data_IF_093762410593
#
_entry.id   IF_093762410593
#
_cell.length_a   1.000
_cell.length_b   1.000
_cell.length_c   1.000
_cell.angle_alpha   90.00
_cell.angle_beta   90.00
_cell.angle_gamma   90.00
#
_symmetry.space_group_name_H-M   'P 1'
#
loop_
_entity.id
_entity.type
_entity.pdbx_description
1 polymer ?
#
# COMPACT_ATOMS: atom_id res chain seq x y z
N UNK A 1 1.69 -20.59 -10.80
CA UNK A 1 2.68 -19.75 -11.81
C UNK A 1 3.01 -19.09 -10.88
N UNK A 2 4.53 -19.01 -10.78
CA UNK A 2 5.18 -18.04 -10.08
C UNK A 2 6.00 -17.14 -11.11
N UNK A 3 4.97 -15.81 -10.60
CA UNK A 3 5.10 -14.84 -11.23
C UNK A 3 6.60 -13.90 -11.06
N UNK A 4 7.92 -14.38 -11.81
CA UNK A 4 9.35 -14.02 -11.85
C UNK A 4 9.92 -12.72 -12.04
N UNK A 5 8.48 -11.98 -13.59
CA UNK A 5 8.88 -10.57 -13.77
C UNK A 5 7.34 -10.44 -14.70
N UNK A 6 7.23 -9.33 -14.25
CA UNK A 6 6.03 -8.51 -15.38
C UNK A 6 6.55 -7.30 -16.21
N UNK A 7 6.79 -6.86 -17.24
CA UNK A 7 7.25 -6.04 -17.50
C UNK A 7 8.67 -5.70 -17.41
N UNK A 8 8.74 -4.45 -16.89
CA UNK A 8 10.49 -4.22 -16.33
C UNK A 8 10.25 -4.15 -14.71
N UNK A 9 9.44 -4.90 -14.16
CA UNK A 9 9.31 -5.04 -12.72
C UNK A 9 9.68 -6.58 -12.15
N UNK A 10 11.13 -6.55 -11.79
CA UNK A 10 11.31 -7.92 -11.47
C UNK A 10 10.43 -8.62 -10.01
N UNK A 11 10.04 -9.61 -9.80
CA UNK A 11 8.87 -10.15 -8.85
C UNK A 11 9.80 -10.56 -7.75
N UNK A 12 9.83 -10.01 -6.43
CA UNK A 12 10.75 -11.07 -5.21
C UNK A 12 10.05 -11.62 -4.48
N UNK A 13 8.86 -11.17 -4.44
CA UNK A 13 7.98 -11.92 -3.47
C UNK A 13 6.48 -11.21 -2.88
N UNK A 14 5.56 -12.31 -2.69
CA UNK A 14 4.26 -12.00 -2.33
C UNK A 14 3.85 -11.66 -1.14
N UNK A 15 3.10 -10.48 -0.83
CA UNK A 15 2.74 -9.95 0.42
C UNK A 15 1.60 -10.01 1.17
N UNK A 16 0.43 -10.21 0.17
CA UNK A 16 -1.05 -10.10 0.36
C UNK A 16 -1.76 -10.22 -0.47
N UNK A 17 -2.81 -10.57 -0.23
CA UNK A 17 -4.45 -9.92 -1.33
C UNK A 17 -5.46 -9.74 -0.37
N UNK A 18 -5.94 -8.64 -1.26
CA UNK A 18 -6.91 -7.51 -1.02
C UNK A 18 -8.29 -8.12 -2.14
N UNK A 19 -9.47 -7.28 -1.55
CA UNK A 19 -10.58 -7.67 -2.74
C UNK A 19 -10.15 -7.34 -4.32
N UNK A 20 -9.33 -6.99 -4.19
CA UNK A 20 -8.81 -6.49 -5.79
C UNK A 20 -8.13 -7.12 -6.61
N UNK A 21 -7.42 -7.83 -5.52
CA UNK A 21 -6.04 -9.11 -5.93
C UNK A 21 -4.98 -8.95 -5.09
N UNK A 22 -3.69 -9.45 -5.59
CA UNK A 22 -2.66 -9.43 -4.88
C UNK A 22 -1.80 -8.50 -5.22
N UNK A 23 -0.64 -8.56 -3.69
CA UNK A 23 0.56 -7.60 -3.84
C UNK A 23 1.21 -8.51 -3.82
N UNK A 24 2.51 -7.49 -4.18
CA UNK A 24 3.98 -8.21 -4.49
C UNK A 24 4.63 -7.08 -4.28
N UNK A 25 6.21 -7.50 -3.47
CA UNK A 25 7.29 -6.84 -3.42
C UNK A 25 8.14 -7.12 -4.82
N UNK A 26 8.48 -5.38 -5.86
CA UNK A 26 8.89 -5.36 -6.87
C UNK A 26 10.64 -5.06 -7.26
N UNK A 27 11.11 -4.85 -7.95
CA UNK A 27 12.32 -3.52 -8.32
C UNK A 27 12.10 -3.62 -9.37
N UNK A 28 11.82 -1.96 -10.08
CA UNK A 28 11.99 -1.47 -11.17
C UNK A 28 13.06 -0.37 -11.58
N UNK A 29 13.87 -1.12 -12.92
CA UNK A 29 14.97 -0.10 -13.03
C UNK A 29 15.11 1.63 -12.65
N UNK A 30 13.67 1.94 -13.04
CA UNK A 30 13.80 3.72 -12.77
C UNK A 30 13.34 4.26 -11.35
N UNK A 31 12.25 3.63 -10.60
CA UNK A 31 11.84 3.63 -8.91
C UNK A 31 12.49 3.22 -8.34
N UNK A 32 13.12 1.71 -8.06
CA UNK A 32 13.72 0.90 -6.90
C UNK A 32 12.65 0.14 -6.73
N UNK A 33 12.38 0.00 -5.28
CA UNK A 33 11.61 -1.25 -4.79
C UNK A 33 10.10 -0.36 -4.93
N UNK A 34 9.25 -1.35 -4.85
CA UNK A 34 7.86 -0.84 -5.05
C UNK A 34 7.39 -2.01 -4.69
N UNK A 35 6.07 -1.62 -4.13
CA UNK A 35 4.72 -2.60 -3.72
C UNK A 35 3.99 -2.15 -5.12
N UNK A 36 4.17 -3.97 -5.95
CA UNK A 36 3.19 -4.14 -7.26
C UNK A 36 2.24 -4.86 -6.83
N UNK A 37 0.88 -3.96 -7.24
CA UNK A 37 -0.93 -4.40 -6.89
C UNK A 37 -1.40 -5.22 -7.87
N UNK A 38 -1.30 -6.07 -8.42
CA UNK A 38 -2.14 -7.09 -9.78
C UNK A 38 -2.88 -7.07 -8.94
N UNK A 39 -3.90 -6.50 -10.55
CA UNK A 39 -5.49 -5.80 -10.03
C UNK A 39 -6.02 -7.50 -10.67
N UNK A 40 -7.18 -8.13 -10.17
CA UNK A 40 -8.38 -9.27 -11.04
C UNK A 40 -9.36 -8.51 -10.57
N UNK A 41 -9.80 -8.67 -12.69
CA UNK A 41 -11.01 -8.12 -12.77
C UNK A 41 -12.39 -9.37 -13.11
N UNK A 42 -13.19 -9.53 -12.52
CA UNK A 42 -14.29 -10.55 -12.81
C UNK A 42 -15.69 -9.70 -13.26
N UNK A 43 -15.62 -8.26 -13.08
CA UNK A 43 -16.85 -7.40 -13.63
C UNK A 43 -16.57 -5.82 -14.22
N UNK A 44 -17.71 -5.38 -14.84
CA UNK A 44 -17.13 -4.00 -15.42
C UNK A 44 -17.29 -2.74 -13.72
N UNK A 45 -17.97 -3.45 -12.71
CA UNK A 45 -18.17 -2.55 -11.62
C UNK A 45 -17.05 -2.45 -10.92
N UNK A 46 -15.87 -3.54 -11.07
CA UNK A 46 -14.56 -3.34 -9.80
C UNK A 46 -13.27 -2.31 -10.82
N UNK A 47 -13.69 -2.13 -12.23
CA UNK A 47 -13.44 -1.46 -13.07
C UNK A 47 -13.40 0.04 -12.85
N UNK A 48 -14.92 0.73 -12.93
CA UNK A 48 -15.19 1.80 -11.86
C UNK A 48 -14.13 2.10 -10.41
N UNK A 49 -14.44 1.23 -9.88
CA UNK A 49 -13.88 1.22 -8.12
C UNK A 49 -12.70 1.60 -8.14
N UNK A 50 -11.83 0.52 -9.30
CA UNK A 50 -10.23 0.62 -9.58
C UNK A 50 -9.36 2.05 -10.17
N UNK A 51 -11.02 2.41 -11.13
CA UNK A 51 -10.31 3.27 -11.85
C UNK A 51 -10.18 4.73 -10.92
N UNK A 52 -11.33 5.01 -9.64
CA UNK A 52 -10.99 5.44 -8.87
C UNK A 52 -9.98 6.08 -7.45
N UNK A 53 -9.80 4.45 -7.54
CA UNK A 53 -8.94 4.51 -6.12
C UNK A 53 -7.48 4.59 -7.47
N UNK A 54 -7.20 4.42 -8.52
CA UNK A 54 -6.31 5.15 -9.46
C UNK A 54 -6.27 6.38 -9.61
N UNK A 55 -7.50 6.94 -9.71
CA UNK A 55 -7.33 8.71 -9.81
C UNK A 55 -7.25 9.22 -8.31
N UNK A 56 -7.14 9.05 -7.41
CA UNK A 56 -7.47 9.24 -5.76
C UNK A 56 -5.90 8.86 -5.83
N UNK A 57 -5.61 7.72 -6.11
CA UNK A 57 -3.97 7.48 -5.77
C UNK A 57 -2.63 9.03 -6.42
N UNK A 58 -3.43 8.93 -7.66
CA UNK A 58 -2.26 9.90 -8.39
C UNK A 58 -2.48 11.24 -8.28
N UNK A 59 -3.61 12.21 -7.45
CA UNK A 59 -3.73 12.88 -6.78
C UNK A 59 -3.11 12.81 -5.85
N UNK A 60 -2.58 12.41 -4.78
CA UNK A 60 -1.98 11.76 -3.59
C UNK A 60 -1.01 11.58 -3.70
N UNK A 61 0.17 10.78 -4.42
CA UNK A 61 1.77 11.14 -4.88
C UNK A 61 1.84 11.47 -6.16
N UNK A 62 2.54 12.14 -6.43
CA UNK A 62 3.54 12.82 -7.44
C UNK A 62 4.76 11.58 -7.87
N UNK A 63 4.65 10.45 -6.67
CA UNK A 63 5.60 9.66 -7.18
C UNK A 63 4.88 8.17 -6.92
N UNK A 64 5.00 7.50 -8.04
CA UNK A 64 4.78 6.07 -8.34
C UNK A 64 4.98 5.11 -6.45
N UNK A 65 4.06 4.53 -6.06
CA UNK A 65 4.04 4.21 -4.69
C UNK A 65 5.25 3.13 -4.64
N UNK A 66 6.40 3.96 -3.04
CA UNK A 66 7.24 3.54 -2.85
C UNK A 66 7.00 2.53 -1.95
N UNK A 67 7.80 1.38 -1.64
CA UNK A 67 7.31 0.53 -0.96
C UNK A 67 7.75 0.49 0.61
N UNK A 68 6.55 0.12 1.36
CA UNK A 68 6.73 0.39 2.85
C UNK A 68 7.37 -1.18 3.52
N UNK A 69 9.15 -0.34 3.99
CA UNK A 69 9.26 -2.05 4.57
C UNK A 69 8.57 -2.01 6.41
N UNK A 70 8.00 -1.17 6.73
CA UNK A 70 7.25 -1.32 8.02
C UNK A 70 6.24 -2.39 7.85
N UNK A 71 5.49 -3.01 6.86
CA UNK A 71 4.16 -3.09 6.13
C UNK A 71 3.00 -2.09 6.70
N UNK A 72 1.94 -2.81 6.38
CA UNK A 72 0.57 -2.27 7.63
C UNK A 72 0.73 -2.05 9.07
N UNK A 73 -0.09 -1.61 9.25
CA UNK A 73 -0.08 -0.76 10.68
C UNK A 73 -0.50 -2.09 11.33
N UNK A 74 -2.03 -3.06 10.81
CA UNK A 74 -2.59 -4.22 11.19
C UNK A 74 -1.53 -4.96 11.45
N UNK A 75 -0.23 -5.52 10.63
CA UNK A 75 -0.01 -6.60 10.49
C UNK A 75 1.08 -6.35 11.76
N UNK A 76 1.71 -4.66 11.89
CA UNK A 76 2.81 -4.06 12.93
C UNK A 76 2.43 -4.75 13.94
N UNK A 77 0.24 -4.31 14.60
CA UNK A 77 -0.21 -4.12 15.69
C UNK A 77 -0.21 -5.90 16.14
N UNK A 78 -0.88 -6.69 14.95
CA UNK A 78 -0.83 -8.06 15.29
C UNK A 78 0.75 -8.55 16.05
N UNK A 79 1.38 -8.44 15.41
CA UNK A 79 3.07 -8.36 15.54
C UNK A 79 3.14 -8.17 17.31
N UNK A 80 2.85 -6.95 17.92
CA UNK A 80 3.26 -6.46 19.29
C UNK A 80 2.65 -7.22 19.38
N UNK A 81 1.15 -7.80 19.61
CA UNK A 81 0.12 -8.66 20.13
C UNK A 81 0.50 -9.76 20.54
N UNK A 82 1.27 -10.04 19.38
CA UNK A 82 1.57 -12.01 19.38
C UNK A 82 2.85 -12.19 20.73
N UNK A 83 3.46 -10.78 20.00
CA UNK A 83 4.82 -10.79 21.49
C UNK A 83 4.36 -10.37 22.16
N UNK A 84 3.47 -9.91 23.10
CA UNK A 84 3.47 -9.35 24.42
C UNK A 84 3.76 -7.86 24.69
N UNK A 85 4.14 -7.18 23.37
CA UNK A 85 5.09 -6.04 23.62
C UNK A 85 4.37 -4.85 23.44
N UNK A 86 4.59 -4.24 25.01
CA UNK A 86 3.53 -3.16 24.97
C UNK A 86 4.22 -1.79 23.96
N UNK A 87 3.05 -1.12 23.52
CA UNK A 87 3.65 -0.03 22.30
C UNK A 87 3.74 1.06 23.32
N UNK A 88 5.06 1.89 23.18
CA UNK A 88 5.36 3.13 23.31
C UNK A 88 3.97 4.11 22.96
N UNK A 89 3.82 5.17 24.42
CA UNK A 89 2.95 5.77 24.19
C UNK A 89 3.27 7.16 22.99
N UNK A 90 4.46 7.46 22.56
CA UNK A 90 4.85 8.25 21.88
C UNK A 90 4.79 7.82 20.16
N UNK A 91 5.31 6.42 19.97
CA UNK A 91 4.69 5.80 18.32
C UNK A 91 3.69 5.77 18.07
N UNK A 92 2.35 5.74 19.50
CA UNK A 92 1.17 5.44 19.19
C UNK A 92 0.70 6.94 18.76
N UNK A 93 0.92 8.10 19.43
CA UNK A 93 0.72 9.32 19.18
C UNK A 93 1.43 10.04 17.54
N UNK A 94 2.34 9.54 17.29
CA UNK A 94 2.97 9.51 16.02
C UNK A 94 2.16 8.77 15.25
N UNK A 95 1.55 7.63 14.73
CA UNK A 95 1.04 7.30 13.84
C UNK A 95 -0.36 7.89 13.97
N UNK A 96 -1.23 8.34 15.03
CA UNK A 96 -2.42 8.97 15.02
C UNK A 96 -1.93 10.53 14.55
N UNK A 97 -1.26 10.79 14.85
CA UNK A 97 -0.92 12.20 14.19
C UNK A 97 -0.85 12.36 12.30
N UNK A 98 0.01 11.44 12.49
CA UNK A 98 0.14 11.44 10.99
C UNK A 98 -0.87 10.62 10.13
N UNK A 99 -1.59 9.92 10.72
CA UNK A 99 -2.99 9.93 10.00
C UNK A 99 -3.91 11.12 9.79
N UNK A 100 -4.02 11.61 10.89
CA UNK A 100 -4.63 13.13 11.05
C UNK A 100 -4.42 13.74 10.17
N UNK A 101 -3.03 14.34 9.85
CA UNK A 101 -2.34 15.35 9.31
C UNK A 101 -2.87 14.97 7.50
N UNK A 102 -2.36 13.42 7.03
CA UNK A 102 -2.70 12.92 5.82
C UNK A 102 -4.03 12.97 5.87
N UNK A 103 -5.63 12.96 6.40
CA UNK A 103 -6.66 13.19 6.18
C UNK A 103 -7.04 14.32 6.23
N UNK A 104 -6.47 15.46 6.88
CA UNK A 104 -6.66 16.85 6.32
C UNK A 104 -5.98 17.26 4.80
N UNK A 105 -5.40 17.15 4.66
CA UNK A 105 -4.59 17.09 3.28
C UNK A 105 -5.22 16.24 2.22
N UNK A 106 -5.82 15.51 2.38
CA UNK A 106 -7.32 14.99 1.65
C UNK A 106 -8.28 15.55 1.86
N UNK A 107 -8.31 15.78 3.04
CA UNK A 107 -10.11 16.87 3.19
C UNK A 107 -9.94 18.36 2.19
N UNK A 108 -8.94 18.94 1.97
CA UNK A 108 -8.69 20.47 2.13
C UNK A 108 -7.70 21.00 0.95
N UNK A 109 -6.85 19.86 0.59
CA UNK A 109 -6.16 20.37 -1.11
C UNK A 109 -6.28 19.91 -2.44
N UNK A 110 -7.32 18.89 -2.50
CA UNK A 110 -7.75 18.23 -3.31
C UNK A 110 -9.23 17.67 -3.62
N UNK A 111 -9.88 19.08 -3.19
CA UNK A 111 -11.12 19.01 -3.50
C UNK A 111 -11.59 20.30 -4.65
#
# INVERSE_FOLDING_TARGET
>A
MRLSQVNNYKIHEYLGKGAFGCVYKATHPKYGTVALKQLNFASSRELEFIKRESDALKIISESETKYCEGGSLAAYLQAKRNAKISMEPAKVLKFVYSLCDALDELHFKHK
#
